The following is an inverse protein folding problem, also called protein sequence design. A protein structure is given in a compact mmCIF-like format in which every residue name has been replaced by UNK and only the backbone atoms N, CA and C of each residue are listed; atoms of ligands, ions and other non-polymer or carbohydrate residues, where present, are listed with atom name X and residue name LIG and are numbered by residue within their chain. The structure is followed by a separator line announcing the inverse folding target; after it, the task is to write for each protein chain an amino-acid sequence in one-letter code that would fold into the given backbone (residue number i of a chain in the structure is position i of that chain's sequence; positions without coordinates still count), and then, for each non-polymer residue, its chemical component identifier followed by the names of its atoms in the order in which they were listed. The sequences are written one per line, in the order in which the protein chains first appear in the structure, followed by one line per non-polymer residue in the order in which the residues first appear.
data_IF_506642587745
#
_entry.id   IF_506642587745
#
_cell.length_a   1.000
_cell.length_b   1.000
_cell.length_c   1.000
_cell.angle_alpha   90.00
_cell.angle_beta   90.00
_cell.angle_gamma   90.00
#
_symmetry.space_group_name_H-M   'P 1'
#
loop_
_entity.id
_entity.type
_entity.pdbx_description
1 polymer ?
#
# COMPACT_ATOMS: atom_id res chain seq x y z
N UNK A 1 8.52 25.75 -3.86
CA UNK A 1 7.80 24.65 -4.55
C UNK A 1 6.44 24.34 -4.18
N UNK A 2 5.64 24.40 -5.14
CA UNK A 2 4.36 24.08 -4.72
C UNK A 2 3.84 22.92 -5.33
N UNK A 3 4.40 21.95 -4.50
CA UNK A 3 3.80 20.48 -4.32
C UNK A 3 2.13 20.76 -3.51
N UNK A 4 1.28 20.02 -3.53
CA UNK A 4 0.34 20.04 -2.95
C UNK A 4 0.33 19.10 -2.01
N UNK A 5 1.62 19.04 -1.21
CA UNK A 5 1.53 17.81 0.06
C UNK A 5 2.96 18.69 0.65
N UNK A 6 2.62 18.25 2.14
CA UNK A 6 3.69 18.41 3.30
C UNK A 6 4.77 17.44 2.59
N UNK A 7 5.78 18.74 3.47
CA UNK A 7 7.20 17.53 3.72
C UNK A 7 7.87 17.14 4.48
N UNK A 8 8.13 16.28 4.63
CA UNK A 8 8.25 15.24 5.86
C UNK A 8 10.16 15.12 6.36
N UNK A 9 10.39 16.07 7.11
CA UNK A 9 11.81 16.01 7.44
C UNK A 9 11.61 15.52 9.26
N UNK A 10 11.05 15.80 9.54
CA UNK A 10 10.47 15.21 11.11
C UNK A 10 11.36 14.07 11.65
N UNK A 11 11.52 13.33 11.18
CA UNK A 11 12.52 11.39 11.07
C UNK A 11 13.84 11.94 12.17
N UNK A 12 14.14 11.07 13.05
CA UNK A 12 14.80 10.86 13.60
C UNK A 12 15.41 9.22 13.84
N UNK A 13 16.27 8.76 13.88
CA UNK A 13 16.99 7.22 14.32
C UNK A 13 16.86 6.72 15.74
N UNK A 14 16.29 7.61 16.28
CA UNK A 14 15.92 6.93 17.84
C UNK A 14 15.11 5.69 17.76
N UNK A 15 15.13 4.65 17.48
CA UNK A 15 14.85 2.94 17.71
C UNK A 15 14.00 3.04 18.97
N UNK A 16 12.65 3.25 18.89
CA UNK A 16 11.66 3.36 19.86
C UNK A 16 10.05 2.37 19.80
N UNK A 17 9.64 2.09 20.24
CA UNK A 17 8.63 1.21 19.90
C UNK A 17 7.42 2.01 19.91
N UNK A 18 6.35 2.05 18.59
CA UNK A 18 5.57 2.48 18.50
C UNK A 18 3.99 1.83 17.91
N UNK A 19 2.91 2.22 18.34
CA UNK A 19 1.83 1.42 18.52
C UNK A 19 1.47 1.97 17.07
N UNK A 20 1.14 1.21 15.58
CA UNK A 20 0.85 1.95 14.30
C UNK A 20 -0.53 0.65 14.25
N UNK A 21 -1.62 1.97 13.38
CA UNK A 21 -3.04 1.49 12.73
C UNK A 21 -2.71 0.36 12.14
N UNK A 22 -3.44 -0.87 11.98
CA UNK A 22 -3.42 -1.48 10.83
C UNK A 22 -5.53 -1.99 10.55
N UNK A 23 -5.45 -2.80 9.22
CA UNK A 23 -6.41 -3.27 9.17
C UNK A 23 -6.12 -4.96 8.53
N UNK A 24 -6.72 -5.48 8.73
CA UNK A 24 -6.63 -7.15 8.80
C UNK A 24 -7.80 -7.54 8.03
N UNK A 25 -7.03 -8.06 6.65
CA UNK A 25 -7.86 -9.14 6.14
C UNK A 25 -7.35 -10.67 6.05
N UNK A 26 -8.03 -11.63 6.92
CA UNK A 26 -8.27 -13.00 7.34
C UNK A 26 -9.01 -14.08 6.52
N UNK A 27 -8.61 -15.03 6.10
CA UNK A 27 -9.40 -16.42 5.78
C UNK A 27 -8.53 -17.62 6.16
N UNK A 28 -9.24 -18.35 6.14
CA UNK A 28 -8.13 -19.97 6.12
C UNK A 28 -7.04 -19.82 5.95
N UNK A 29 -6.87 -19.45 4.81
CA UNK A 29 -5.29 -19.69 4.08
C UNK A 29 -4.33 -18.84 4.38
N UNK A 30 -5.07 -17.14 4.11
CA UNK A 30 -4.12 -16.18 4.06
C UNK A 30 -4.50 -15.21 5.11
N UNK A 31 -3.23 -14.30 6.15
CA UNK A 31 -3.59 -12.97 6.63
C UNK A 31 -2.86 -11.83 6.15
N UNK A 32 -3.54 -11.02 5.60
CA UNK A 32 -2.64 -9.57 4.98
C UNK A 32 -3.01 -8.73 5.76
N UNK A 33 -2.02 -7.81 6.04
CA UNK A 33 -1.53 -6.56 7.23
C UNK A 33 -1.60 -5.52 6.36
N UNK A 34 -2.23 -4.14 6.46
CA UNK A 34 -2.42 -3.05 5.86
C UNK A 34 -1.96 -2.36 7.14
N UNK A 35 -0.69 -1.43 6.85
CA UNK A 35 -0.50 0.04 8.09
C UNK A 35 -1.42 1.20 7.11
N UNK A 36 -2.62 1.51 7.76
CA UNK A 36 -3.76 2.65 7.21
C UNK A 36 -2.75 4.19 7.53
N UNK A 37 -1.83 3.92 8.45
CA UNK A 37 -1.13 5.18 8.71
C UNK A 37 -0.15 5.68 7.77
N UNK A 38 0.48 4.48 7.16
CA UNK A 38 1.34 4.63 6.21
C UNK A 38 0.95 4.24 4.85
N UNK A 39 0.47 4.52 4.15
CA UNK A 39 -0.17 4.71 2.49
C UNK A 39 -1.23 3.48 2.52
N UNK A 40 -1.87 2.83 3.36
CA UNK A 40 -2.20 1.35 3.45
C UNK A 40 -1.48 0.42 2.66
N UNK A 41 0.03 0.61 3.32
CA UNK A 41 1.34 -0.44 2.64
C UNK A 41 0.96 -2.07 3.29
N UNK A 42 0.79 -2.27 2.36
CA UNK A 42 0.59 -4.23 2.82
C UNK A 42 1.98 -4.31 3.23
N UNK A 43 1.75 -4.71 4.73
CA UNK A 43 3.37 -4.93 5.08
C UNK A 43 3.51 -6.53 5.63
N UNK A 44 2.91 -7.22 5.78
CA UNK A 44 2.82 -8.79 5.85
C UNK A 44 1.75 -9.10 5.01
N UNK A 45 2.18 -10.35 4.52
CA UNK A 45 1.38 -11.24 3.59
C UNK A 45 1.42 -13.16 4.33
N UNK A 46 1.29 -13.28 5.08
CA UNK A 46 1.39 -14.42 5.82
C UNK A 46 0.14 -15.96 5.23
N UNK A 47 0.98 -16.74 4.56
CA UNK A 47 0.18 -18.03 4.43
C UNK A 47 0.50 -19.05 5.80
N UNK A 48 -0.65 -19.10 6.06
CA UNK A 48 -1.25 -19.70 7.22
C UNK A 48 -0.99 -21.17 7.07
N UNK A 49 -1.08 -21.94 5.78
CA UNK A 49 -0.78 -23.42 5.50
C UNK A 49 0.83 -23.87 5.48
N UNK A 50 1.38 -22.91 4.99
CA UNK A 50 2.84 -22.81 4.70
C UNK A 50 3.70 -22.29 5.99
N UNK A 51 2.84 -22.06 7.18
CA UNK A 51 3.26 -20.88 7.95
C UNK A 51 4.59 -20.16 7.12
N UNK A 52 4.94 -19.37 6.49
CA UNK A 52 4.93 -18.62 5.62
C UNK A 52 5.31 -17.15 5.39
N UNK A 53 5.93 -16.34 6.24
CA UNK A 53 6.03 -14.85 5.19
C UNK A 53 6.16 -14.69 4.03
N UNK A 54 5.43 -14.05 3.03
CA UNK A 54 5.37 -13.56 1.27
C UNK A 54 6.65 -12.41 1.33
N UNK A 55 6.35 -11.53 2.05
CA UNK A 55 6.42 -10.48 2.21
C UNK A 55 7.48 -10.14 2.87
N UNK A 56 8.74 -9.81 2.09
CA UNK A 56 10.03 -9.00 3.06
C UNK A 56 9.36 -7.51 3.70
N UNK A 57 9.41 -7.39 4.89
CA UNK A 57 9.97 -6.36 5.93
C UNK A 57 11.11 -6.02 6.50
N UNK A 58 11.28 -5.31 6.94
CA UNK A 58 12.23 -4.61 7.55
C UNK A 58 11.65 -4.49 9.42
N UNK A 59 12.70 -5.17 10.50
CA UNK A 59 12.15 -5.19 11.95
C UNK A 59 11.97 -3.87 11.96
N UNK A 60 12.21 -2.65 11.70
CA UNK A 60 12.21 -1.37 11.62
C UNK A 60 11.43 -0.72 11.13
N UNK A 61 10.79 -0.05 11.37
CA UNK A 61 9.72 1.14 10.06
C UNK A 61 11.15 2.37 10.08
N UNK A 62 11.82 2.19 9.25
CA UNK A 62 13.30 3.55 9.41
C UNK A 62 12.77 4.44 7.91
N UNK A 63 12.20 5.81 8.25
CA UNK A 63 11.97 6.81 7.16
C UNK A 63 13.59 7.26 6.80
N UNK A 64 13.84 7.60 4.79
CA UNK A 64 14.40 7.89 4.74
C UNK A 64 14.26 9.02 3.70
N UNK A 65 15.18 9.52 3.13
CA UNK A 65 15.01 10.78 2.09
C UNK A 65 14.87 10.19 0.22
N UNK A 66 13.53 9.51 0.24
CA UNK A 66 13.89 8.90 -1.04
C UNK A 66 12.23 9.43 -2.13
N UNK A 67 11.34 9.42 -1.72
CA UNK A 67 10.17 9.85 -1.79
C UNK A 67 10.25 11.63 -2.17
N UNK A 68 9.24 11.77 -3.18
CA UNK A 68 8.79 13.06 -3.94
C UNK A 68 9.05 13.96 -2.14
N UNK A 69 8.46 13.77 -1.15
CA UNK A 69 8.27 14.49 0.42
C UNK A 69 9.47 13.97 1.35
N UNK A 70 10.35 13.40 0.99
CA UNK A 70 11.36 13.20 1.60
C UNK A 70 10.93 11.96 2.99
N UNK A 71 10.31 11.24 2.37
CA UNK A 71 9.99 10.27 3.57
C UNK A 71 9.73 9.00 2.78
N UNK A 72 10.28 8.03 2.84
CA UNK A 72 10.07 6.69 2.49
C UNK A 72 10.76 5.44 2.97
N UNK A 73 9.99 4.37 3.05
CA UNK A 73 10.58 3.37 3.94
C UNK A 73 10.22 2.03 3.44
N UNK A 74 11.34 1.06 3.84
CA UNK A 74 11.31 -0.35 2.91
C UNK A 74 10.48 -1.26 3.37
N UNK A 75 10.11 -2.03 2.35
CA UNK A 75 9.52 -3.35 2.49
C UNK A 75 7.89 -3.40 2.29
N UNK A 76 7.03 -4.67 2.21
CA UNK A 76 5.69 -4.62 2.22
C UNK A 76 5.71 -4.48 0.58
N UNK A 77 4.41 -4.45 0.17
CA UNK A 77 4.07 -3.65 -0.80
C UNK A 77 3.48 -2.26 -0.66
N UNK A 78 3.95 -1.55 -1.95
CA UNK A 78 3.82 -0.10 -1.69
C UNK A 78 2.86 0.11 -2.78
N UNK A 79 1.99 1.26 -3.10
CA UNK A 79 0.89 1.82 -4.56
C UNK A 79 1.24 3.14 -4.46
N UNK A 80 1.95 3.14 -5.99
CA UNK A 80 2.38 5.09 -6.48
C UNK A 80 1.66 5.13 -7.48
N UNK A 81 1.19 6.34 -7.39
CA UNK A 81 0.25 7.23 -8.38
C UNK A 81 0.71 8.64 -8.75
N UNK A 82 0.34 8.52 -10.03
CA UNK A 82 0.37 10.30 -10.31
C UNK A 82 2.00 10.56 -11.34
N UNK A 83 2.99 10.34 -10.78
CA UNK A 83 4.24 10.60 -10.91
C UNK A 83 5.18 9.44 -11.07
N UNK A 84 6.51 9.79 -11.68
CA UNK A 84 7.61 8.52 -11.55
C UNK A 84 8.45 9.10 -10.36
N UNK A 85 8.17 7.86 -9.97
CA UNK A 85 8.51 7.75 -8.10
C UNK A 85 7.90 7.59 -7.28
N UNK A 86 8.10 7.60 -6.07
CA UNK A 86 6.92 7.09 -5.00
C UNK A 86 6.64 8.28 -4.73
N UNK A 87 5.01 7.89 -3.94
CA UNK A 87 3.74 8.72 -4.20
C UNK A 87 4.02 9.68 -2.54
N UNK A 88 3.91 10.57 -2.21
CA UNK A 88 3.79 10.93 -0.99
C UNK A 88 3.03 10.25 0.13
N UNK A 89 2.01 10.07 -0.74
CA UNK A 89 0.93 8.63 0.31
C UNK A 89 1.53 7.67 0.91
N UNK A 90 2.68 7.59 0.73
CA UNK A 90 3.65 6.29 1.12
C UNK A 90 4.02 6.42 2.98
N UNK A 91 3.80 7.51 3.34
CA UNK A 91 3.93 7.74 4.88
C UNK A 91 2.50 8.75 5.01
N UNK A 92 1.88 8.65 4.17
CA UNK A 92 0.62 9.50 4.93
C UNK A 92 -0.55 8.61 5.35
N UNK A 93 -1.50 8.84 5.93
CA UNK A 93 -2.80 7.98 6.11
C UNK A 93 -3.90 7.92 5.00
N UNK A 94 -4.27 7.40 4.89
CA UNK A 94 -5.37 7.22 3.70
C UNK A 94 -6.74 6.68 4.20
N UNK A 95 -7.70 6.93 3.48
CA UNK A 95 -9.03 6.87 3.75
C UNK A 95 -8.94 4.92 3.91
N UNK A 96 -9.70 4.87 4.32
CA UNK A 96 -9.68 3.38 4.78
C UNK A 96 -11.35 2.57 5.00
N UNK A 97 -11.82 1.70 4.46
CA UNK A 97 -12.64 1.26 5.21
C UNK A 97 -13.14 0.12 4.49
N UNK A 98 -14.09 -1.02 5.18
CA UNK A 98 -14.44 -2.37 4.67
C UNK A 98 -16.25 -1.70 4.13
N UNK A 99 -15.76 -2.68 2.57
CA UNK A 99 -16.85 -3.12 2.11
C UNK A 99 -17.13 -3.92 1.74
N UNK A 100 -18.17 -4.55 1.65
CA UNK A 100 -18.70 -5.86 0.47
C UNK A 100 -19.08 -5.76 -0.75
N UNK A 101 -18.58 -6.78 -1.51
CA UNK A 101 -18.25 -6.77 -2.75
C UNK A 101 -19.29 -7.58 -3.23
N UNK A 102 -20.54 -6.78 -4.12
CA UNK A 102 -21.68 -6.69 -4.65
C UNK A 102 -22.17 -8.29 -5.15
N UNK A 103 -21.10 -8.71 -5.86
CA UNK A 103 -21.07 -9.96 -6.72
C UNK A 103 -21.21 -11.25 -6.08
N UNK A 104 -19.94 -10.91 -4.86
CA UNK A 104 -19.78 -12.25 -4.29
C UNK A 104 -20.06 -11.94 -2.77
N UNK A 105 -20.74 -11.07 -2.26
CA UNK A 105 -20.67 -10.78 -0.97
C UNK A 105 -19.12 -10.81 -0.17
N UNK A 106 -18.27 -11.02 -0.21
CA UNK A 106 -17.02 -11.46 -0.06
C UNK A 106 -16.62 -9.79 1.43
N UNK A 107 -15.89 -9.78 1.81
CA UNK A 107 -15.59 -8.71 2.42
C UNK A 107 -14.24 -8.02 1.34
N UNK A 108 -14.51 -6.93 1.31
CA UNK A 108 -13.22 -5.95 0.41
C UNK A 108 -12.75 -4.85 1.54
N UNK A 109 -11.28 -5.02 1.91
CA UNK A 109 -10.86 -3.37 2.19
C UNK A 109 -10.55 -2.54 1.27
N UNK A 110 -11.32 -1.14 1.06
CA UNK A 110 -11.45 -0.56 0.02
C UNK A 110 -10.49 0.59 0.88
N UNK A 111 -9.48 1.13 0.40
CA UNK A 111 -8.85 2.79 0.72
C UNK A 111 -8.63 3.26 -0.54
N UNK A 112 -8.98 4.82 -0.31
CA UNK A 112 -8.52 5.92 -1.41
C UNK A 112 -8.36 7.03 -0.93
N UNK A 113 -7.99 7.96 -1.93
CA UNK A 113 -7.29 9.50 -1.67
C UNK A 113 -7.36 10.61 -2.65
N UNK A 114 -7.41 11.39 -3.10
CA UNK A 114 -7.53 12.27 -4.07
C UNK A 114 -6.07 12.62 -4.45
N UNK A 115 -5.30 12.19 -5.35
CA UNK A 115 -4.01 12.72 -6.46
C UNK A 115 -4.11 14.16 -6.58
N UNK A 116 -3.66 14.81 -5.56
CA UNK A 116 -3.58 16.54 -5.53
C UNK A 116 -3.32 17.52 -7.31
N UNK A 117 -1.74 16.21 -7.57
CA UNK A 117 -0.98 16.78 -8.43
C UNK A 117 -1.77 16.76 -10.39
N UNK A 118 -2.51 15.38 -10.45
CA UNK A 118 -3.05 15.23 -11.59
C UNK A 118 -4.63 15.39 -11.12
N UNK A 119 -5.19 15.84 -9.91
CA UNK A 119 -6.95 16.22 -9.60
C UNK A 119 -7.29 14.95 -9.81
N UNK A 120 -7.23 13.48 -9.47
CA UNK A 120 -7.55 12.20 -9.51
C UNK A 120 -8.03 11.55 -8.38
N UNK A 121 -9.14 11.17 -8.27
CA UNK A 121 -9.33 10.12 -7.49
C UNK A 121 -8.94 8.90 -7.63
N UNK A 122 -8.48 8.05 -6.90
CA UNK A 122 -7.93 6.76 -6.86
C UNK A 122 -8.21 5.81 -5.49
N UNK A 123 -8.92 4.22 -6.38
CA UNK A 123 -9.79 3.53 -5.03
C UNK A 123 -8.58 2.51 -5.42
N UNK A 124 -8.38 1.44 -3.93
CA UNK A 124 -7.56 -0.08 -4.21
C UNK A 124 -8.18 -0.34 -3.32
N UNK A 125 -8.96 -1.59 -3.92
CA UNK A 125 -9.71 -2.82 -3.07
C UNK A 125 -8.73 -3.70 -3.32
N UNK A 126 -8.57 -4.22 -1.68
CA UNK A 126 -7.83 -5.64 -1.06
C UNK A 126 -9.03 -6.76 -0.82
N UNK A 127 -8.64 -7.85 -1.44
CA UNK A 127 -9.80 -8.74 -0.99
C UNK A 127 -9.06 -10.58 -0.94
N UNK A 128 -9.51 -11.24 -0.38
CA UNK A 128 -9.27 -12.42 -0.37
C UNK A 128 -9.56 -13.19 -1.72
N UNK A 129 -9.47 -14.04 -2.56
CA UNK A 129 -10.17 -15.33 -2.93
C UNK A 129 -10.28 -16.60 -2.64
N UNK A 130 -11.48 -17.00 -1.88
CA UNK A 130 -11.51 -18.60 -1.34
C UNK A 130 -11.07 -19.37 -2.15
N UNK A 131 -11.49 -19.17 -3.63
CA UNK A 131 -11.31 -20.09 -4.50
C UNK A 131 -9.63 -20.22 -5.12
N UNK A 132 -8.78 -19.12 -4.79
CA UNK A 132 -7.41 -19.27 -5.34
C UNK A 132 -6.40 -19.21 -4.18
N UNK A 133 -6.54 -19.09 -3.28
CA UNK A 133 -6.10 -18.68 -1.52
C UNK A 133 -5.17 -17.79 -2.43
N UNK A 134 -5.28 -16.53 -2.72
CA UNK A 134 -4.56 -15.43 -3.75
C UNK A 134 -5.31 -14.19 -2.66
N UNK A 135 -3.95 -13.17 -2.70
CA UNK A 135 -4.56 -11.72 -2.54
C UNK A 135 -5.09 -10.96 -3.75
N UNK A 136 -6.15 -10.48 -3.79
CA UNK A 136 -6.33 -9.84 -5.24
C UNK A 136 -6.29 -8.24 -4.75
N UNK A 137 -6.01 -7.40 -5.79
CA UNK A 137 -5.62 -6.04 -5.73
C UNK A 137 -6.54 -5.56 -7.15
N UNK A 138 -7.06 -4.98 -6.45
CA UNK A 138 -8.27 -4.00 -7.92
C UNK A 138 -7.99 -2.67 -7.70
N UNK A 139 -7.33 -1.41 -8.53
CA UNK A 139 -7.21 -0.67 -8.79
C UNK A 139 -7.84 0.29 -9.68
N UNK A 140 -8.78 1.34 -9.27
CA UNK A 140 -9.48 2.26 -9.64
C UNK A 140 -9.36 3.54 -10.20
N UNK A 141 -8.79 4.08 -10.86
CA UNK A 141 -8.52 5.53 -10.80
C UNK A 141 -9.80 6.29 -11.59
N UNK A 142 -10.43 7.64 -10.99
CA UNK A 142 -11.57 8.48 -11.56
C UNK A 142 -10.83 9.56 -12.20
N UNK A 143 -10.86 9.57 -13.71
CA UNK A 143 -10.02 10.95 -14.25
C UNK A 143 -12.16 12.24 -14.18
N UNK A 144 -11.78 12.88 -13.18
CA UNK A 144 -12.75 13.56 -13.23
C UNK A 144 -12.95 15.19 -13.81
N UNK A 145 -11.67 15.10 -14.97
CA UNK A 145 -11.42 15.96 -15.74
C UNK A 145 -12.29 15.90 -17.07
N UNK A 146 -12.87 17.19 -17.51
CA UNK A 146 -13.44 17.01 -18.90
C UNK A 146 -12.51 16.71 -20.02
N UNK A 147 -11.42 16.35 -20.19
CA UNK A 147 -9.99 15.90 -20.74
C UNK A 147 -9.67 14.68 -20.14
N UNK A 148 -8.37 14.18 -21.09
CA UNK A 148 -7.27 13.31 -20.77
C UNK A 148 -6.28 13.81 -19.94
N UNK A 149 -6.23 12.73 -18.98
CA UNK A 149 -4.94 13.21 -17.84
C UNK A 149 -4.05 12.06 -18.03
N UNK A 150 -2.64 12.13 -18.20
CA UNK A 150 -1.57 11.37 -18.33
C UNK A 150 -1.32 10.78 -17.07
N UNK A 151 -1.43 9.53 -16.61
CA UNK A 151 -1.67 8.42 -15.75
C UNK A 151 -0.10 7.68 -15.40
N UNK A 152 0.17 7.58 -14.33
CA UNK A 152 1.10 6.88 -14.07
C UNK A 152 0.66 5.99 -13.10
N UNK A 153 0.78 4.50 -13.37
CA UNK A 153 0.23 3.77 -11.80
C UNK A 153 1.43 2.49 -11.56
N UNK A 154 2.18 2.09 -10.78
CA UNK A 154 2.62 0.97 -9.97
C UNK A 154 2.51 0.42 -8.53
N UNK A 155 2.98 -0.20 -8.67
CA UNK A 155 3.16 -1.31 -6.96
C UNK A 155 4.43 -1.40 -7.14
N UNK A 156 5.39 -0.96 -5.87
CA UNK A 156 6.66 -1.71 -5.92
C UNK A 156 6.73 -2.68 -4.37
N UNK A 157 6.65 -4.10 -4.81
CA UNK A 157 6.62 -5.40 -3.70
C UNK A 157 7.90 -5.68 -2.95
N UNK A 158 8.55 -5.76 -2.24
CA UNK A 158 9.54 -6.57 -1.74
C UNK A 158 9.19 -7.91 -1.10
N UNK A 159 10.34 -8.75 -1.92
CA UNK A 159 10.34 -9.64 -1.39
C UNK A 159 11.32 -10.64 -0.78
N UNK A 160 11.24 -11.54 -0.21
CA UNK A 160 12.84 -12.26 0.33
C UNK A 160 13.38 -12.82 -0.98
N UNK A 161 14.54 -12.61 -0.98
CA UNK A 161 15.65 -13.09 -1.81
C UNK A 161 16.04 -15.09 -1.71
N UNK A 162 15.28 -15.33 -2.66
CA UNK A 162 15.58 -17.00 -2.49
C UNK A 162 16.21 -17.72 -3.56
N UNK A 163 16.42 -19.23 -4.09
CA UNK A 163 17.35 -18.87 -5.02
C UNK A 163 16.70 -19.40 -6.42
N UNK A 164 15.33 -18.87 -6.05
CA UNK A 164 14.38 -19.26 -7.14
C UNK A 164 14.31 -17.68 -8.16
N UNK A 165 14.96 -16.62 -7.59
CA UNK A 165 15.10 -14.95 -8.20
C UNK A 165 15.91 -15.32 -9.64
N UNK A 166 16.71 -16.16 -9.60
CA UNK A 166 17.64 -16.52 -10.53
C UNK A 166 17.56 -17.47 -11.64
N UNK A 167 16.52 -18.01 -11.75
CA UNK A 167 16.11 -18.79 -12.92
C UNK A 167 15.65 -17.93 -14.67
#
# INVERSE_FOLDING_TARGET
NILPYKLRESYDRDKKPRRVKAAILENDRLKAVFLTEYGCRLWSLYDKVEKKELLYHNPVLQFGNLAVRDAWFSGGVEWNIGFIGHTPFTTEKMFCERVTDRDTGNPVLRFYEFERIRGVVYEVDAYLSDEYGQLMIRVRINNCHGREIPMYWWSNIAVPETCLLYT
#
